data_IF_377499851484
#
_entry.id   IF_377499851484
#
_cell.length_a   1.000
_cell.length_b   1.000
_cell.length_c   1.000
_cell.angle_alpha   90.00
_cell.angle_beta   90.00
_cell.angle_gamma   90.00
#
_symmetry.space_group_name_H-M   'P 1'
#
loop_
_entity.id
_entity.type
_entity.pdbx_description
1 polymer ?
#
# COMPACT_ATOMS: atom_id res chain seq x y z
N UNK A 1 -74.88 43.23 -8.48
CA UNK A 1 -73.39 44.08 -8.78
C UNK A 1 -72.84 42.83 -8.56
N UNK A 2 -71.87 41.94 -8.78
CA UNK A 2 -71.25 40.50 -8.72
C UNK A 2 -71.76 40.12 -7.86
N UNK A 3 -72.23 38.65 -8.57
CA UNK A 3 -71.54 37.63 -9.09
C UNK A 3 -70.65 36.20 -7.92
N UNK A 4 -71.48 35.46 -7.34
CA UNK A 4 -71.44 34.66 -7.68
C UNK A 4 -69.94 33.69 -7.14
N UNK A 5 -69.79 32.94 -6.40
CA UNK A 5 -68.83 31.49 -6.39
C UNK A 5 -67.42 31.34 -5.82
N UNK A 6 -66.94 30.96 -5.27
CA UNK A 6 -67.15 29.78 -4.42
C UNK A 6 -66.12 29.37 -3.03
N UNK A 7 -66.63 28.16 -2.48
CA UNK A 7 -65.62 27.56 -1.87
C UNK A 7 -64.15 27.20 -1.18
N UNK A 8 -63.76 27.08 -0.13
CA UNK A 8 -62.87 26.01 0.23
C UNK A 8 -62.91 26.31 1.97
N UNK A 9 -62.67 24.64 2.84
CA UNK A 9 -62.77 24.20 3.73
C UNK A 9 -61.55 24.94 4.66
N UNK A 10 -61.10 25.39 5.59
CA UNK A 10 -59.57 25.51 6.07
C UNK A 10 -60.39 25.23 7.68
N UNK A 11 -59.67 24.55 8.15
CA UNK A 11 -59.86 23.78 9.46
C UNK A 11 -58.45 23.89 9.98
N UNK A 12 -57.76 24.57 11.27
CA UNK A 12 -57.41 24.72 12.10
C UNK A 12 -56.99 23.50 12.76
N UNK A 13 -55.77 22.44 12.49
CA UNK A 13 -55.55 21.61 13.44
C UNK A 13 -53.28 22.57 13.92
N UNK A 14 -53.58 22.59 15.26
CA UNK A 14 -52.37 21.98 15.70
C UNK A 14 -51.53 21.15 16.35
N UNK A 15 -50.27 21.12 16.45
CA UNK A 15 -49.51 20.21 16.27
C UNK A 15 -49.41 18.86 16.60
N UNK A 16 -49.79 17.72 16.19
CA UNK A 16 -49.56 16.22 16.34
C UNK A 16 -48.27 16.04 17.51
N UNK A 17 -48.21 15.55 18.26
CA UNK A 17 -47.37 14.72 19.21
C UNK A 17 -47.00 14.03 18.74
N UNK A 18 -45.93 13.13 17.95
CA UNK A 18 -45.77 11.98 17.98
C UNK A 18 -44.54 11.34 18.45
N UNK A 19 -45.51 10.24 19.26
CA UNK A 19 -44.77 9.01 19.90
C UNK A 19 -43.58 8.57 20.11
N UNK A 20 -42.93 8.05 21.17
CA UNK A 20 -41.90 7.37 21.11
C UNK A 20 -41.54 5.95 20.62
N UNK A 21 -41.30 6.54 19.39
CA UNK A 21 -40.95 4.56 18.78
C UNK A 21 -39.90 4.10 19.29
N UNK A 22 -40.52 2.40 19.60
CA UNK A 22 -40.09 1.55 20.51
C UNK A 22 -38.78 1.48 20.65
N UNK A 23 -37.66 1.98 21.69
CA UNK A 23 -36.57 1.36 21.75
C UNK A 23 -36.54 -0.61 22.26
N UNK A 24 -36.64 -0.62 20.82
CA UNK A 24 -36.17 -2.22 20.73
C UNK A 24 -34.68 -2.15 21.31
N UNK A 25 -34.12 -2.72 22.75
CA UNK A 25 -32.74 -3.23 23.03
C UNK A 25 -32.54 -4.56 22.33
N UNK A 26 -31.96 -3.91 21.40
CA UNK A 26 -31.03 -4.91 20.76
C UNK A 26 -29.81 -4.73 21.49
N UNK A 27 -29.62 -6.23 22.07
CA UNK A 27 -28.22 -6.76 23.00
C UNK A 27 -28.62 -8.26 22.66
N UNK A 28 -27.76 -9.10 21.94
CA UNK A 28 -25.95 -9.26 21.53
C UNK A 28 -25.42 -9.57 20.09
N UNK A 29 -26.78 -10.18 19.27
CA UNK A 29 -26.67 -10.32 18.32
C UNK A 29 -25.79 -9.53 17.22
N UNK A 30 -25.70 -7.97 17.52
CA UNK A 30 -25.30 -7.04 16.31
C UNK A 30 -23.55 -7.61 16.88
N UNK A 31 -23.36 -7.26 17.78
CA UNK A 31 -21.57 -7.44 18.36
C UNK A 31 -21.12 -8.62 17.94
N UNK A 32 -21.65 -10.14 17.73
CA UNK A 32 -21.04 -10.90 17.51
C UNK A 32 -21.04 -11.01 16.09
N UNK A 33 -21.96 -10.47 15.13
CA UNK A 33 -21.91 -10.33 13.61
C UNK A 33 -20.56 -8.98 13.68
N UNK A 34 -20.88 -7.86 14.17
CA UNK A 34 -19.48 -7.04 14.24
C UNK A 34 -18.46 -7.70 14.16
N UNK A 35 -18.11 -8.66 15.42
CA UNK A 35 -16.54 -9.46 15.63
C UNK A 35 -16.26 -10.63 14.56
N UNK A 36 -17.31 -11.04 14.14
CA UNK A 36 -17.51 -12.31 13.17
C UNK A 36 -16.83 -11.45 11.76
N UNK A 37 -16.97 -10.29 11.35
CA UNK A 37 -16.89 -9.79 10.60
C UNK A 37 -15.63 -8.85 10.37
N UNK A 38 -15.07 -8.33 11.58
CA UNK A 38 -13.96 -7.97 11.97
C UNK A 38 -12.62 -8.89 11.74
N UNK A 39 -12.98 -10.07 12.26
CA UNK A 39 -11.99 -11.48 11.92
C UNK A 39 -11.85 -11.91 10.50
N UNK A 40 -13.08 -11.69 9.77
CA UNK A 40 -13.28 -12.42 8.71
C UNK A 40 -12.66 -11.18 7.79
N UNK A 41 -12.53 -9.74 7.80
CA UNK A 41 -12.15 -8.89 6.70
C UNK A 41 -10.21 -9.23 7.49
N UNK A 42 -9.70 -8.94 8.86
CA UNK A 42 -8.67 -9.17 8.99
C UNK A 42 -7.64 -10.42 8.53
N UNK A 43 -8.92 -12.04 8.12
CA UNK A 43 -8.08 -13.29 8.18
C UNK A 43 -8.33 -13.01 6.30
N UNK A 44 -9.26 -12.63 5.69
CA UNK A 44 -8.79 -12.24 4.30
C UNK A 44 -7.65 -11.65 3.87
N UNK A 45 -7.82 -10.48 4.25
CA UNK A 45 -6.50 -9.33 4.06
C UNK A 45 -5.17 -10.53 4.59
N UNK A 46 -5.13 -10.77 5.74
CA UNK A 46 -3.47 -12.00 5.94
C UNK A 46 -3.58 -12.71 4.91
N UNK A 47 -4.45 -13.53 4.20
CA UNK A 47 -3.83 -14.43 3.00
C UNK A 47 -4.01 -13.87 1.80
N UNK A 48 -4.07 -12.99 1.37
CA UNK A 48 -4.15 -11.87 0.33
C UNK A 48 -2.63 -11.24 0.66
N UNK A 49 -2.14 -10.96 1.96
CA UNK A 49 -0.67 -10.57 1.87
C UNK A 49 0.57 -11.72 1.67
N UNK A 50 0.11 -12.87 2.16
CA UNK A 50 0.49 -13.99 2.22
C UNK A 50 0.84 -14.51 0.54
N UNK A 51 -0.18 -14.28 0.24
CA UNK A 51 0.03 -14.99 -1.86
C UNK A 51 0.45 -13.75 -2.42
N UNK A 52 0.20 -11.83 -2.16
CA UNK A 52 0.97 -11.25 -2.55
C UNK A 52 2.24 -10.90 -2.52
N UNK A 53 2.97 -11.05 -1.28
CA UNK A 53 4.21 -11.01 -0.57
C UNK A 53 5.28 -12.52 -1.58
N UNK A 54 4.30 -13.27 -0.69
CA UNK A 54 5.41 -14.80 -0.86
C UNK A 54 5.71 -14.92 -2.42
N UNK A 55 5.16 -14.22 -3.82
CA UNK A 55 5.91 -14.07 -4.84
C UNK A 55 7.05 -12.92 -5.25
N UNK A 56 7.62 -12.30 -4.39
CA UNK A 56 8.36 -10.86 -4.80
C UNK A 56 9.81 -11.56 -4.54
N UNK A 57 10.18 -12.52 -3.44
CA UNK A 57 11.74 -12.83 -3.14
C UNK A 57 12.24 -12.98 -4.23
N UNK A 58 11.64 -14.34 -4.50
CA UNK A 58 12.36 -15.23 -5.47
C UNK A 58 12.34 -14.83 -6.89
N UNK A 59 11.61 -13.96 -7.31
CA UNK A 59 11.27 -13.79 -8.61
C UNK A 59 12.17 -13.53 -9.71
N UNK A 60 13.16 -12.96 -9.17
CA UNK A 60 14.60 -12.91 -10.33
C UNK A 60 15.28 -14.33 -10.42
N UNK A 61 15.11 -15.54 -9.27
CA UNK A 61 15.34 -16.51 -9.82
C UNK A 61 14.81 -17.02 -11.01
N UNK A 62 13.09 -17.62 -10.97
CA UNK A 62 12.32 -17.46 -11.91
C UNK A 62 12.43 -16.93 -13.14
N UNK A 63 13.27 -15.46 -13.12
CA UNK A 63 12.71 -14.87 -14.57
C UNK A 63 14.44 -15.29 -15.51
N UNK A 64 15.68 -15.44 -14.19
CA UNK A 64 16.93 -15.87 -14.67
C UNK A 64 17.42 -17.43 -15.02
N UNK A 65 16.46 -18.61 -14.05
CA UNK A 65 16.52 -19.88 -14.20
C UNK A 65 15.77 -20.49 -15.52
N UNK A 66 14.24 -20.26 -15.45
CA UNK A 66 13.22 -20.35 -16.08
C UNK A 66 12.85 -19.75 -17.38
N UNK A 67 13.04 -18.41 -17.59
CA UNK A 67 12.83 -17.52 -18.79
C UNK A 67 14.10 -17.48 -19.34
N UNK A 68 15.63 -17.70 -18.66
CA UNK A 68 16.59 -17.05 -19.25
C UNK A 68 16.85 -15.74 -19.49
N UNK A 69 16.53 -15.03 -19.00
CA UNK A 69 16.55 -13.34 -18.46
C UNK A 69 17.66 -12.97 -17.63
N UNK A 70 18.68 -12.03 -18.42
CA UNK A 70 20.03 -11.88 -17.85
C UNK A 70 19.64 -10.85 -16.32
N UNK A 71 20.39 -10.65 -15.53
CA UNK A 71 20.76 -9.82 -14.36
C UNK A 71 19.47 -8.89 -14.40
N UNK A 72 20.13 -7.91 -15.32
CA UNK A 72 20.43 -6.16 -15.40
C UNK A 72 18.69 -6.64 -16.16
N UNK A 73 18.46 -6.84 -17.42
CA UNK A 73 16.74 -7.18 -17.78
C UNK A 73 15.77 -7.59 -16.67
N UNK A 74 16.03 -8.65 -16.24
CA UNK A 74 15.09 -9.02 -14.84
C UNK A 74 14.87 -7.88 -14.13
N UNK A 75 16.01 -7.58 -13.39
CA UNK A 75 16.17 -6.57 -12.32
C UNK A 75 15.32 -5.37 -12.57
N UNK A 76 15.35 -4.92 -14.08
CA UNK A 76 14.61 -3.76 -14.38
C UNK A 76 12.94 -3.78 -14.32
N UNK A 77 12.61 -5.52 -15.04
CA UNK A 77 11.24 -5.76 -15.00
C UNK A 77 10.74 -6.07 -13.38
N UNK A 78 11.29 -6.44 -12.83
CA UNK A 78 11.09 -6.02 -11.35
C UNK A 78 10.66 -5.12 -10.50
N UNK A 79 11.55 -4.03 -10.69
CA UNK A 79 11.25 -2.48 -10.70
C UNK A 79 10.33 -1.69 -11.17
N UNK A 80 9.93 -1.54 -12.41
CA UNK A 80 8.61 -1.68 -12.62
C UNK A 80 7.56 -2.23 -12.52
N UNK A 81 7.52 -3.73 -12.22
CA UNK A 81 6.42 -4.46 -11.45
C UNK A 81 6.31 -3.43 -10.13
N UNK A 82 7.09 -3.82 -9.46
CA UNK A 82 7.21 -3.53 -7.98
C UNK A 82 6.77 -1.21 -8.55
N UNK A 83 7.59 -0.82 -9.03
CA UNK A 83 7.07 1.18 -9.21
C UNK A 83 5.14 1.04 -9.61
N UNK A 84 4.31 0.00 -10.77
CA UNK A 84 3.48 -0.14 -11.03
C UNK A 84 2.46 -0.12 -9.56
N UNK A 85 2.95 -1.49 -8.44
CA UNK A 85 2.28 -1.83 -7.70
C UNK A 85 2.73 -0.45 -6.58
N UNK A 86 2.97 -0.01 -6.42
CA UNK A 86 3.07 1.12 -5.46
C UNK A 86 2.30 2.30 -5.78
N UNK A 87 2.22 2.57 -7.16
CA UNK A 87 1.68 3.65 -7.81
C UNK A 87 0.33 3.85 -8.54
N UNK A 88 -0.23 2.28 -8.62
CA UNK A 88 -1.76 2.22 -8.72
C UNK A 88 -2.75 2.37 -7.61
N UNK A 89 -2.22 1.81 -6.22
CA UNK A 89 -2.83 2.59 -5.50
C UNK A 89 -4.15 3.64 -5.37
N UNK A 90 -2.55 4.72 -6.02
CA UNK A 90 -3.14 6.25 -5.56
C UNK A 90 -4.29 5.81 -6.62
N UNK A 91 -4.48 5.95 -8.13
CA UNK A 91 -5.64 5.78 -8.80
C UNK A 91 -6.82 4.96 -8.67
N UNK A 92 -6.52 4.09 -7.38
CA UNK A 92 -7.41 2.65 -6.82
C UNK A 92 -8.58 3.70 -5.96
N UNK A 93 -7.39 4.19 -5.40
CA UNK A 93 -8.00 5.44 -4.15
C UNK A 93 -9.66 6.28 -4.71
N UNK A 94 -8.63 6.85 -6.19
CA UNK A 94 -9.11 7.51 -6.63
C UNK A 94 -10.68 7.81 -7.51
N UNK A 95 -10.64 5.83 -7.73
CA UNK A 95 -11.50 5.43 -8.57
C UNK A 95 -12.58 4.85 -7.53
N UNK A 96 -11.89 4.27 -6.08
CA UNK A 96 -12.69 4.12 -5.00
C UNK A 96 -13.55 5.43 -4.39
N UNK A 97 -12.96 6.31 -4.33
CA UNK A 97 -13.96 7.39 -3.84
C UNK A 97 -14.56 8.11 -4.55
N UNK A 98 -14.48 7.83 -6.21
CA UNK A 98 -15.12 8.80 -6.81
C UNK A 98 -16.16 7.81 -7.53
N UNK A 99 -16.23 6.94 -7.62
CA UNK A 99 -17.05 6.05 -8.76
C UNK A 99 -17.29 4.92 -8.14
N UNK A 100 -16.96 3.82 -7.97
CA UNK A 100 -16.90 2.40 -7.65
C UNK A 100 -17.56 2.22 -5.93
N UNK A 101 -17.06 3.11 -5.40
CA UNK A 101 -16.62 2.48 -3.43
C UNK A 101 -15.70 1.53 -3.12
N UNK A 102 -14.95 1.66 -2.08
CA UNK A 102 -14.37 1.06 -1.66
C UNK A 102 -14.60 -0.83 -1.50
N UNK A 103 -16.12 -1.17 -1.31
CA UNK A 103 -16.03 -2.91 -1.20
C UNK A 103 -16.04 -3.47 -3.25
N UNK A 104 -16.37 -2.46 -3.99
CA UNK A 104 -16.15 -2.93 -5.22
C UNK A 104 -15.30 -2.68 -5.55
N UNK A 105 -13.97 -1.75 -5.57
CA UNK A 105 -12.69 -1.64 -6.01
C UNK A 105 -12.22 -2.39 -5.18
N UNK A 106 -12.08 -3.12 -3.86
CA UNK A 106 -11.80 -4.40 -3.28
C UNK A 106 -12.23 -5.15 -4.52
N UNK A 107 -13.21 -6.05 -4.56
CA UNK A 107 -13.51 -7.28 -5.47
C UNK A 107 -12.91 -7.23 -6.52
N UNK A 108 -12.72 -6.20 -7.43
CA UNK A 108 -12.49 -6.20 -8.90
C UNK A 108 -10.61 -6.28 -8.79
N UNK A 109 -9.99 -5.50 -7.50
CA UNK A 109 -9.15 -6.04 -7.43
C UNK A 109 -8.80 -7.39 -6.96
N UNK A 110 -9.17 -7.93 -6.02
CA UNK A 110 -9.33 -9.63 -5.76
C UNK A 110 -8.97 -10.40 -7.03
N UNK A 111 -10.54 -10.07 -7.82
CA UNK A 111 -10.54 -11.00 -8.95
C UNK A 111 -9.12 -10.52 -9.92
N UNK A 112 -8.55 -9.30 -10.06
CA UNK A 112 -7.60 -9.30 -11.36
C UNK A 112 -6.06 -9.66 -10.55
N UNK A 113 -5.55 -10.04 -8.96
CA UNK A 113 -4.58 -10.12 -8.84
C UNK A 113 -4.82 -11.47 -8.78
N UNK A 114 -6.22 -11.97 -8.16
CA UNK A 114 -6.34 -13.85 -8.69
C UNK A 114 -5.78 -14.12 -10.07
N UNK A 115 -6.56 -13.50 -10.57
CA UNK A 115 -6.40 -13.68 -12.57
C UNK A 115 -4.48 -13.50 -12.71
N UNK A 116 -4.08 -12.61 -12.33
CA UNK A 116 -2.07 -12.37 -12.45
C UNK A 116 -1.13 -13.56 -11.74
N UNK A 117 -2.57 -13.95 -10.51
CA UNK A 117 -1.46 -14.99 -10.10
C UNK A 117 -1.66 -16.71 -10.41
N UNK A 118 -2.98 -16.82 -11.04
CA UNK A 118 -3.04 -17.83 -11.62
C UNK A 118 -2.52 -18.04 -13.44
N UNK A 119 -2.38 -16.68 -13.98
CA UNK A 119 -1.79 -16.86 -15.06
C UNK A 119 0.24 -17.07 -14.95
N UNK A 120 0.60 -16.39 -13.71
CA UNK A 120 1.70 -16.90 -13.46
C UNK A 120 2.08 -17.99 -13.15
N UNK A 121 1.07 -18.84 -12.85
CA UNK A 121 1.05 -19.78 -12.17
C UNK A 121 0.99 -21.03 -13.35
N UNK A 122 0.44 -20.77 -14.35
CA UNK A 122 0.25 -21.17 -15.64
C UNK A 122 1.26 -21.79 -16.14
N UNK A 123 1.98 -20.32 -16.24
CA UNK A 123 3.37 -19.85 -16.70
C UNK A 123 4.49 -21.35 -16.63
N UNK A 124 4.52 -21.56 -15.49
CA UNK A 124 5.16 -22.60 -14.41
C UNK A 124 4.58 -24.21 -14.57
N UNK A 125 3.38 -23.95 -15.00
CA UNK A 125 2.41 -25.67 -15.45
C UNK A 125 2.84 -26.11 -16.75
N UNK A 126 2.70 -24.95 -17.68
CA UNK A 126 2.63 -24.96 -19.30
C UNK A 126 3.72 -25.11 -19.74
N UNK A 127 4.50 -26.28 -20.20
CA UNK A 127 5.99 -26.25 -20.96
C UNK A 127 6.30 -25.10 -22.05
N UNK A 128 5.05 -24.87 -22.64
CA UNK A 128 5.22 -24.10 -24.05
C UNK A 128 5.06 -22.75 -23.78
N UNK A 129 4.34 -22.23 -22.30
CA UNK A 129 4.27 -20.91 -21.60
C UNK A 129 5.44 -20.47 -21.38
N UNK A 130 6.79 -20.94 -21.54
CA UNK A 130 8.01 -20.70 -21.42
C UNK A 130 9.44 -20.97 -22.44
N UNK A 131 10.55 -20.14 -22.08
CA UNK A 131 11.58 -21.13 -22.99
C UNK A 131 11.82 -22.65 -22.36
N UNK A 132 12.03 -23.07 -23.91
CA UNK A 132 12.57 -24.70 -23.54
C UNK A 132 13.67 -24.88 -22.43
N UNK A 133 13.72 -25.52 -21.20
CA UNK A 133 14.91 -25.86 -20.29
C UNK A 133 16.28 -26.10 -21.29
N UNK A 134 16.91 -25.18 -20.60
CA UNK A 134 18.57 -25.34 -21.35
C UNK A 134 19.66 -25.66 -20.16
N UNK A 135 20.47 -26.45 -20.67
CA UNK A 135 21.78 -25.87 -18.88
C UNK A 135 22.60 -24.90 -20.20
N UNK A 136 23.10 -23.94 -19.34
CA UNK A 136 23.58 -22.79 -19.45
C UNK A 136 24.65 -23.15 -19.76
N UNK A 137 25.36 -24.35 -19.21
CA UNK A 137 26.73 -24.33 -19.50
C UNK A 137 27.43 -25.28 -20.78
N UNK A 138 26.21 -25.98 -21.60
CA UNK A 138 26.56 -26.91 -22.66
C UNK A 138 26.17 -25.66 -24.13
N UNK A 139 24.92 -24.34 -23.72
CA UNK A 139 24.61 -24.20 -24.82
C UNK A 139 24.36 -22.92 -24.73
N UNK A 140 24.12 -21.96 -25.66
CA UNK A 140 23.26 -20.62 -25.50
C UNK A 140 21.90 -20.62 -25.22
N UNK A 141 21.28 -20.25 -24.22
CA UNK A 141 19.78 -20.32 -24.05
C UNK A 141 19.12 -19.63 -24.75
N UNK A 142 18.01 -20.49 -25.49
CA UNK A 142 17.10 -19.56 -26.03
C UNK A 142 16.95 -18.31 -25.30
N UNK A 143 16.36 -17.25 -25.56
CA UNK A 143 15.63 -16.02 -24.98
C UNK A 143 14.23 -16.49 -25.17
N UNK A 144 13.62 -15.23 -24.56
CA UNK A 144 11.62 -15.91 -24.28
C UNK A 144 11.63 -15.38 -25.56
N UNK A 145 10.25 -16.28 -26.18
CA UNK A 145 9.64 -15.51 -27.43
C UNK A 145 8.79 -14.36 -27.13
N UNK A 146 8.46 -13.12 -27.55
CA UNK A 146 7.71 -12.35 -27.61
C UNK A 146 6.29 -12.70 -26.95
N UNK A 147 5.76 -13.69 -27.66
CA UNK A 147 4.38 -14.16 -26.95
C UNK A 147 4.19 -14.66 -25.26
N UNK A 148 5.37 -14.89 -24.64
CA UNK A 148 6.08 -15.44 -23.23
C UNK A 148 6.06 -14.73 -22.91
N UNK A 149 6.97 -13.57 -23.23
CA UNK A 149 7.25 -12.39 -22.66
C UNK A 149 6.06 -11.21 -22.61
N UNK A 150 4.87 -11.64 -23.35
CA UNK A 150 3.78 -10.91 -23.36
C UNK A 150 2.91 -11.20 -22.42
N UNK A 151 3.04 -12.80 -21.87
CA UNK A 151 2.04 -13.42 -21.03
C UNK A 151 2.81 -12.96 -19.52
N UNK A 152 4.18 -13.55 -19.52
CA UNK A 152 4.81 -12.77 -18.33
C UNK A 152 4.57 -10.68 -17.76
N UNK A 153 4.67 -10.39 -18.66
CA UNK A 153 4.36 -8.43 -18.04
C UNK A 153 2.69 -9.07 -17.98
N UNK A 154 1.87 -9.43 -18.67
CA UNK A 154 0.55 -9.21 -18.23
C UNK A 154 0.45 -9.87 -17.02
N UNK A 155 1.23 -11.18 -16.56
CA UNK A 155 1.08 -11.19 -15.29
C UNK A 155 1.06 -9.97 -14.09
N UNK A 156 2.79 -9.51 -13.89
CA UNK A 156 2.94 -8.83 -12.92
C UNK A 156 1.67 -7.60 -13.56
N UNK A 157 1.44 -6.88 -14.19
CA UNK A 157 0.48 -5.72 -14.79
C UNK A 157 -0.53 -6.15 -14.05
N UNK A 158 -1.44 -7.39 -14.06
CA UNK A 158 -2.44 -7.87 -13.60
C UNK A 158 -2.70 -8.38 -12.06
N UNK A 159 -1.33 -8.38 -11.55
CA UNK A 159 -1.36 -8.20 -10.01
C UNK A 159 -0.81 -7.07 -9.41
N UNK A 160 -0.04 -5.70 -10.19
CA UNK A 160 -0.22 -4.21 -9.79
C UNK A 160 -1.46 -4.00 -9.51
N UNK A 161 -2.38 -4.24 -10.80
CA UNK A 161 -4.02 -3.75 -10.66
C UNK A 161 -4.78 -4.40 -9.72
N UNK A 162 -4.57 -5.15 -9.28
CA UNK A 162 -5.01 -5.90 -8.03
C UNK A 162 -4.81 -5.62 -6.72
N UNK A 163 -3.30 -5.37 -6.40
CA UNK A 163 -2.69 -4.51 -5.64
C UNK A 163 -3.80 -3.24 -5.56
N UNK A 164 -3.80 -2.00 -6.82
CA UNK A 164 -4.19 -0.94 -6.72
C UNK A 164 -5.43 -1.17 -6.14
N UNK A 165 -5.87 -1.98 -6.44
CA UNK A 165 -7.70 -1.59 -5.76
C UNK A 165 -7.78 -1.87 -4.52
N UNK A 166 -7.02 -2.96 -4.03
CA UNK A 166 -7.42 -3.94 -2.21
C UNK A 166 -6.49 -2.74 -1.61
N UNK A 167 -5.17 -2.55 -1.57
CA UNK A 167 -3.66 -1.98 -0.78
C UNK A 167 -4.81 -0.42 0.15
N UNK A 168 -5.32 0.74 -1.15
CA UNK A 168 -5.57 1.94 -0.68
C UNK A 168 -6.82 1.61 0.32
N UNK A 169 -7.52 0.60 -0.18
CA UNK A 169 -9.42 0.85 -0.18
C UNK A 169 -9.47 -0.64 1.22
N UNK A 170 -8.36 -1.44 1.75
CA UNK A 170 -8.77 -2.43 2.24
C UNK A 170 -8.84 -1.90 3.91
N UNK A 171 -7.62 -1.19 4.84
CA UNK A 171 -7.85 -0.44 5.99
C UNK A 171 -9.11 -0.05 6.45
N UNK A 172 -9.21 1.04 4.96
CA UNK A 172 -10.46 1.77 5.57
C UNK A 172 -11.74 1.09 5.60
N UNK A 173 -11.84 0.23 4.20
CA UNK A 173 -13.38 -0.47 4.51
C UNK A 173 -13.02 -1.52 6.15
N UNK A 174 -12.11 -2.13 6.33
CA UNK A 174 -12.05 -2.55 7.82
C UNK A 174 -12.95 -2.01 8.62
N UNK A 175 -12.24 -0.33 8.80
CA UNK A 175 -12.40 0.74 9.82
C UNK A 175 -13.81 1.18 9.43
N UNK A 176 -14.68 0.77 8.46
CA UNK A 176 -15.65 1.25 7.62
C UNK A 176 -16.99 0.16 8.64
N UNK A 177 -16.77 -0.87 8.87
CA UNK A 177 -17.10 -2.20 9.34
C UNK A 177 -17.09 -1.63 11.24
N UNK A 178 -16.66 -1.13 11.95
CA UNK A 178 -16.42 -0.65 13.06
C UNK A 178 -17.36 0.88 13.29
N UNK A 179 -17.22 1.38 12.83
CA UNK A 179 -17.87 2.69 12.71
C UNK A 179 -19.41 2.70 13.10
N UNK A 180 -19.78 2.71 14.68
CA UNK A 180 -21.30 2.19 15.17
C UNK A 180 -21.39 4.00 15.46
N UNK A 181 -22.43 4.83 14.79
CA UNK A 181 -22.43 5.94 15.24
C UNK A 181 -23.59 5.88 16.68
N UNK A 182 -23.80 4.70 17.13
CA UNK A 182 -24.57 4.36 18.64
C UNK A 182 -23.81 4.24 19.80
N UNK A 183 -22.48 4.38 19.33
CA UNK A 183 -20.90 3.83 20.65
C UNK A 183 -20.82 5.32 21.13
N UNK A 184 -20.26 5.23 22.12
CA UNK A 184 -19.81 6.84 23.05
C UNK A 184 -18.23 6.88 22.41
N UNK A 185 -18.04 7.78 22.12
CA UNK A 185 -16.80 8.05 21.44
C UNK A 185 -15.42 7.27 21.94
N UNK A 186 -15.37 7.23 23.36
CA UNK A 186 -14.20 6.41 23.76
C UNK A 186 -14.44 5.12 23.49
N UNK A 187 -15.35 4.13 23.42
CA UNK A 187 -15.34 2.89 23.06
C UNK A 187 -15.00 3.08 21.95
N UNK A 188 -15.48 3.53 21.18
CA UNK A 188 -15.66 3.44 19.58
C UNK A 188 -13.78 3.77 19.41
N UNK A 189 -12.75 4.67 20.18
CA UNK A 189 -11.85 4.61 19.76
C UNK A 189 -10.60 3.54 20.34
N UNK A 190 -11.45 2.85 21.55
CA UNK A 190 -11.12 1.85 22.12
C UNK A 190 -10.94 0.47 20.91
N UNK A 191 -11.99 0.46 20.72
CA UNK A 191 -12.63 -0.72 19.44
C UNK A 191 -11.38 -0.61 17.96
N UNK A 192 -11.61 0.70 18.16
CA UNK A 192 -10.41 0.80 16.45
C UNK A 192 -9.05 0.68 16.79
N UNK A 193 -8.50 1.01 18.41
CA UNK A 193 -6.76 1.05 18.55
C UNK A 193 -6.71 -0.69 18.51
N UNK A 194 -7.71 -1.49 19.04
CA UNK A 194 -7.58 -3.04 18.59
C UNK A 194 -7.58 -3.62 17.34
N UNK A 195 -8.42 -2.94 16.31
CA UNK A 195 -8.59 -3.19 15.31
C UNK A 195 -7.23 -2.77 14.80
N UNK A 196 -6.62 -1.99 14.62
CA UNK A 196 -5.55 -1.93 14.22
C UNK A 196 -4.17 -2.01 14.57
N UNK A 197 -4.28 -2.89 15.70
CA UNK A 197 -3.22 -3.39 16.78
C UNK A 197 -3.09 -4.85 15.92
N UNK A 198 -4.51 -5.64 16.18
CA UNK A 198 -4.45 -6.81 15.56
C UNK A 198 -3.91 -7.07 14.00
N UNK A 199 -4.76 -5.81 13.00
CA UNK A 199 -5.08 -5.69 12.02
C UNK A 199 -3.06 -5.42 11.42
N UNK A 200 -2.58 -4.91 12.19
CA UNK A 200 -0.80 -4.89 12.08
C UNK A 200 0.08 -6.18 12.26
N UNK A 201 -0.34 -6.54 13.43
CA UNK A 201 -0.05 -7.82 13.86
C UNK A 201 -0.10 -9.39 13.14
N UNK A 202 -1.20 -9.15 12.47
CA UNK A 202 -1.81 -10.07 11.14
C UNK A 202 -0.97 -9.96 10.03
N UNK A 203 -0.38 -8.67 9.57
CA UNK A 203 -0.24 -8.05 8.13
C UNK A 203 1.41 -8.59 8.69
N UNK A 204 1.88 -8.33 9.67
CA UNK A 204 3.67 -8.62 9.82
C UNK A 204 3.59 -10.13 9.63
N UNK A 205 3.22 -10.96 10.41
CA UNK A 205 2.47 -12.46 10.70
C UNK A 205 2.56 -12.64 9.20
N UNK A 206 1.85 -12.14 8.02
CA UNK A 206 1.48 -12.72 7.20
C UNK A 206 3.02 -12.70 6.18
N UNK A 207 3.66 -11.18 5.84
CA UNK A 207 4.95 -11.43 5.46
C UNK A 207 5.91 -12.17 6.09
N UNK A 208 6.02 -12.44 7.67
CA UNK A 208 6.85 -13.39 7.93
C UNK A 208 6.73 -14.68 7.16
N UNK A 209 5.25 -15.36 7.35
CA UNK A 209 5.06 -16.93 6.76
C UNK A 209 5.48 -16.58 5.09
N UNK A 210 5.03 -15.48 4.12
CA UNK A 210 5.48 -15.36 3.12
C UNK A 210 6.69 -15.62 3.08
N UNK A 211 7.46 -14.37 3.62
CA UNK A 211 9.38 -14.53 3.30
C UNK A 211 10.12 -15.82 3.59
N UNK A 212 8.92 -16.26 4.65
CA UNK A 212 9.84 -17.96 4.83
C UNK A 212 9.36 -19.32 3.91
N UNK A 213 8.25 -19.44 4.69
CA UNK A 213 7.28 -20.67 4.64
C UNK A 213 7.01 -20.81 2.97
N UNK A 214 6.54 -19.30 2.27
CA UNK A 214 6.27 -19.70 0.73
C UNK A 214 7.52 -19.69 -0.06
N UNK A 215 8.94 -18.86 -0.10
CA UNK A 215 9.74 -19.05 -0.42
C UNK A 215 10.77 -20.01 0.18
N UNK A 216 10.51 -21.04 0.76
CA UNK A 216 10.61 -22.06 1.32
C UNK A 216 10.31 -23.81 0.16
N UNK A 217 8.94 -22.90 0.29
CA UNK A 217 8.40 -24.09 -0.89
C UNK A 217 8.70 -24.05 -2.26
N UNK A 218 8.72 -23.22 -2.84
CA UNK A 218 9.75 -22.25 -4.28
C UNK A 218 10.79 -22.71 -4.14
N UNK A 219 11.79 -22.92 -3.29
CA UNK A 219 13.13 -23.34 -3.65
C UNK A 219 13.32 -25.06 -3.19
N UNK A 220 12.35 -25.53 -2.33
CA UNK A 220 12.51 -27.09 -2.77
C UNK A 220 11.93 -27.83 -3.39
N UNK A 221 10.46 -27.52 -3.27
CA UNK A 221 9.14 -28.20 -4.55
C UNK A 221 9.22 -27.08 -5.75
N UNK A 222 9.73 -26.24 -5.84
CA UNK A 222 9.60 -25.77 -6.77
C UNK A 222 8.40 -25.13 -7.76
N UNK A 223 8.70 -24.18 -8.87
CA UNK A 223 7.68 -23.41 -9.16
C UNK A 223 6.41 -23.42 -9.14
N UNK A 224 5.99 -24.88 -9.46
CA UNK A 224 4.63 -25.46 -9.68
C UNK A 224 3.77 -25.26 -8.57
N UNK A 225 4.69 -25.67 -7.33
CA UNK A 225 4.41 -26.08 -6.44
C UNK A 225 4.16 -24.78 -5.69
N UNK A 226 5.34 -23.86 -5.52
CA UNK A 226 5.82 -22.31 -5.18
C UNK A 226 4.64 -21.52 -5.19
N UNK A 227 4.11 -21.70 -6.73
CA UNK A 227 3.35 -20.37 -7.18
C UNK A 227 1.54 -20.82 -6.82
N UNK A 228 1.55 -22.30 -7.11
CA UNK A 228 0.04 -22.94 -6.82
C UNK A 228 -0.31 -22.63 -5.51
N UNK A 229 0.49 -22.78 -4.41
CA UNK A 229 0.12 -22.17 -2.93
C UNK A 229 -0.16 -20.97 -2.75
N UNK A 230 0.48 -19.68 -3.06
CA UNK A 230 0.11 -18.08 -3.74
C UNK A 230 -1.76 -18.38 -4.12
N UNK A 231 -1.58 -19.23 -5.13
CA UNK A 231 -3.12 -19.22 -6.06
C UNK A 231 -4.14 -19.61 -5.01
N UNK A 232 -3.85 -20.60 -4.55
CA UNK A 232 -5.09 -21.14 -3.75
C UNK A 232 -5.52 -20.00 -2.74
N UNK A 233 -4.15 -19.70 -1.90
CA UNK A 233 -4.14 -18.85 -0.62
C UNK A 233 -5.24 -17.83 -1.27
N UNK A 234 -4.93 -16.73 -2.24
CA UNK A 234 -5.35 -16.02 -3.40
C UNK A 234 -6.96 -16.32 -3.50
N UNK A 235 -7.77 -17.31 -4.32
CA UNK A 235 -8.92 -17.90 -4.13
C UNK A 235 -9.59 -17.92 -3.25
N UNK A 236 -8.82 -17.97 -2.01
CA UNK A 236 -9.71 -18.28 -0.97
C UNK A 236 -10.07 -16.84 -0.05
N UNK A 237 -9.13 -16.21 -0.09
CA UNK A 237 -9.43 -14.56 -0.03
C UNK A 237 -10.75 -14.04 -0.64
N UNK A 238 -10.64 -14.40 -2.18
CA UNK A 238 -11.26 -13.53 -2.94
C UNK A 238 -12.73 -14.08 -2.44
N UNK A 239 -12.76 -15.78 -2.52
CA UNK A 239 -14.37 -16.60 -2.35
C UNK A 239 -14.77 -15.83 -0.73
N UNK A 240 -13.90 -16.09 0.18
CA UNK A 240 -14.35 -15.63 1.85
C UNK A 240 -14.86 -14.21 1.50
N UNK A 241 -13.71 -12.96 0.80
CA UNK A 241 -14.87 -11.31 0.30
C UNK A 241 -16.03 -11.60 -0.34
N UNK A 242 -16.12 -12.25 -1.10
CA UNK A 242 -17.78 -12.31 -1.75
C UNK A 242 -18.48 -12.89 -0.86
N UNK A 243 -18.09 -14.31 -0.49
CA UNK A 243 -19.25 -14.64 0.47
C UNK A 243 -19.67 -13.96 1.85
N UNK A 244 -18.74 -13.28 2.37
CA UNK A 244 -18.95 -12.11 3.24
C UNK A 244 -20.01 -10.97 2.84
N UNK A 245 -20.21 -11.30 1.51
CA UNK A 245 -20.84 -9.49 0.89
C UNK A 245 -22.06 -9.11 1.82
N UNK A 246 -22.89 -9.78 1.83
CA UNK A 246 -23.93 -9.78 2.76
C UNK A 246 -23.90 -9.17 4.23
N UNK A 247 -22.45 -9.68 4.71
CA UNK A 247 -22.33 -9.51 6.33
C UNK A 247 -21.90 -7.61 5.87
N UNK A 248 -21.30 -7.09 4.63
CA UNK A 248 -20.45 -5.95 5.05
C UNK A 248 -21.65 -4.49 5.14
N UNK A 249 -21.24 -4.35 5.90
CA UNK A 249 -21.32 -2.29 5.35
C UNK A 249 -20.70 -1.50 4.62
N UNK A 250 -21.51 -1.71 2.97
CA UNK A 250 -20.67 -0.59 2.26
C UNK A 250 -21.08 1.00 2.58
N UNK A 251 -20.58 1.79 2.21
CA UNK A 251 -20.33 3.39 2.01
C UNK A 251 -20.17 3.41 0.63
N UNK A 252 -21.67 4.58 0.97
CA UNK A 252 -21.47 5.15 -0.49
C UNK A 252 -19.92 5.69 -1.16
N UNK A 253 -19.68 6.30 -2.26
CA UNK A 253 -18.98 7.07 -3.27
C UNK A 253 -18.69 7.98 -2.38
N UNK A 254 -17.73 9.35 -1.82
CA UNK A 254 -17.59 10.42 -2.03
C UNK A 254 -17.22 10.91 -2.38
N UNK A 255 -16.89 12.63 -2.68
CA UNK A 255 -16.06 13.49 -3.53
C UNK A 255 -14.72 13.35 -3.15
N UNK A 256 -13.70 12.78 -4.27
CA UNK A 256 -12.91 12.39 -4.19
C UNK A 256 -11.76 13.71 -3.32
N UNK A 257 -10.69 14.02 -2.77
CA UNK A 257 -9.83 14.98 -2.93
C UNK A 257 -9.20 15.48 -3.26
N UNK A 258 -8.33 14.42 -4.19
CA UNK A 258 -8.17 14.58 -5.72
C UNK A 258 -8.56 15.52 -6.90
N UNK A 259 -9.75 15.44 -7.04
CA UNK A 259 -10.88 15.89 -7.62
C UNK A 259 -11.03 17.65 -6.97
N UNK A 260 -10.91 17.61 -5.60
CA UNK A 260 -10.92 18.90 -5.25
C UNK A 260 -9.44 19.79 -5.45
N UNK A 261 -8.20 19.09 -5.38
CA UNK A 261 -6.93 19.58 -5.92
C UNK A 261 -7.05 19.68 -6.97
N UNK A 262 -7.29 19.60 -8.08
CA UNK A 262 -7.45 19.48 -9.50
C UNK A 262 -8.44 21.25 -9.80
N UNK A 263 -9.63 20.77 -9.17
CA UNK A 263 -10.34 22.10 -8.92
C UNK A 263 -10.02 23.12 -8.65
N UNK A 264 -9.03 23.55 -7.64
CA UNK A 264 -8.49 24.21 -7.24
C UNK A 264 -7.05 25.13 -8.31
N UNK A 265 -6.59 23.94 -8.76
CA UNK A 265 -5.42 24.30 -9.32
C UNK A 265 -6.16 25.21 -10.89
N UNK A 266 -7.70 24.53 -11.07
CA UNK A 266 -8.40 24.93 -12.34
C UNK A 266 -8.79 26.16 -12.15
N UNK A 267 -9.24 26.33 -10.80
CA UNK A 267 -9.97 27.52 -10.56
C UNK A 267 -8.95 28.97 -10.34
N UNK A 268 -7.93 28.63 -9.73
CA UNK A 268 -7.08 29.60 -9.37
C UNK A 268 -6.46 29.91 -11.13
N UNK A 269 -5.76 28.78 -11.74
CA UNK A 269 -5.68 29.20 -13.50
C UNK A 269 -6.65 30.27 -13.77
N UNK A 270 -7.88 29.93 -14.44
CA UNK A 270 -8.89 30.09 -15.01
C UNK A 270 -9.35 31.65 -14.26
N UNK A 271 -9.14 31.88 -12.66
CA UNK A 271 -8.71 33.28 -11.64
C UNK A 271 -7.78 33.81 -11.96
N UNK A 272 -6.18 33.91 -12.78
CA UNK A 272 -5.34 34.56 -12.84
C UNK A 272 -5.27 36.07 -12.57
N UNK A 273 -5.89 36.37 -13.59
CA UNK A 273 -5.99 37.77 -13.51
C UNK A 273 -6.99 38.65 -12.75
N UNK A 274 -7.54 37.62 -11.73
CA UNK A 274 -8.81 38.20 -10.37
C UNK A 274 -8.20 38.93 -9.88
N UNK A 275 -8.21 40.56 -9.68
CA UNK A 275 -7.65 41.28 -8.26
C UNK A 275 -7.88 40.51 -7.12
N UNK A 276 -7.31 40.84 -5.56
CA UNK A 276 -8.01 39.94 -4.47
C UNK A 276 -8.14 41.10 -3.63
N UNK A 277 -9.58 40.46 -3.60
CA UNK A 277 -10.84 41.23 -2.57
C UNK A 277 -10.30 42.34 -1.55
N UNK A 278 -10.52 43.58 -1.61
CA UNK A 278 -9.54 44.44 -0.69
C UNK A 278 -10.57 44.60 0.57
N UNK A 279 -9.95 45.14 1.86
CA UNK A 279 -10.70 44.96 3.18
C UNK A 279 -12.19 45.65 3.26
N UNK A 280 -12.49 46.44 2.38
CA UNK A 280 -13.76 47.25 2.73
C UNK A 280 -14.77 46.83 1.08
N UNK A 281 -14.46 45.59 0.41
CA UNK A 281 -15.26 44.50 -0.15
C UNK A 281 -16.46 43.48 0.61
N UNK A 282 -17.38 43.77 -0.03
CA UNK A 282 -18.74 42.71 0.61
C UNK A 282 -18.10 41.27 0.22
N UNK A 283 -17.57 40.90 -0.84
CA UNK A 283 -17.02 39.86 -1.60
C UNK A 283 -15.62 39.64 -0.71
N UNK A 284 -16.05 38.75 0.04
CA UNK A 284 -14.98 37.92 1.00
C UNK A 284 -14.69 36.78 0.36
N UNK A 285 -13.79 35.63 0.62
CA UNK A 285 -13.28 34.09 0.62
C UNK A 285 -14.47 33.03 0.66
N UNK A 286 -14.20 32.37 -0.21
CA UNK A 286 -15.63 31.36 0.11
C UNK A 286 -15.21 30.07 0.93
N UNK A 287 -16.18 30.37 2.72
CA UNK A 287 -15.97 29.35 3.37
C UNK A 287 -17.08 28.44 3.70
N UNK A 288 -16.49 27.40 4.24
CA UNK A 288 -18.10 26.07 4.56
C UNK A 288 -18.67 26.71 6.02
N UNK A 289 -19.78 26.88 5.92
CA UNK A 289 -20.76 27.40 6.58
C UNK A 289 -20.11 26.07 8.38
N UNK A 290 -19.38 26.71 9.41
CA UNK A 290 -18.97 26.21 10.22
C UNK A 290 -17.64 26.40 10.88
N UNK A 291 -16.52 26.59 9.84
CA UNK A 291 -15.09 26.44 9.61
C UNK A 291 -14.68 27.61 10.46
N UNK A 292 -13.45 27.31 11.06
CA UNK A 292 -12.57 28.59 11.56
C UNK A 292 -11.77 29.10 10.74
N UNK A 293 -11.67 28.71 9.46
CA UNK A 293 -10.63 29.26 8.46
C UNK A 293 -11.06 30.42 7.37
N UNK A 294 -11.28 31.85 8.18
CA UNK A 294 -11.94 33.35 7.16
C UNK A 294 -11.05 33.65 6.41
N UNK A 295 -9.76 33.51 6.65
CA UNK A 295 -8.81 34.21 5.52
C UNK A 295 -7.55 32.60 4.68
N UNK A 296 -7.50 32.53 3.81
CA UNK A 296 -5.74 32.06 2.92
C UNK A 296 -5.02 32.53 3.22
N UNK A 297 -3.96 31.63 3.70
CA UNK A 297 -2.40 31.64 4.30
C UNK A 297 -1.96 33.14 2.81
N UNK A 298 -0.77 33.67 3.11
CA UNK A 298 -0.15 34.16 2.60
C UNK A 298 0.73 33.37 1.54
N UNK A 299 1.35 32.61 1.64
CA UNK A 299 2.08 31.88 1.18
C UNK A 299 1.45 31.08 0.22
N UNK A 300 2.18 31.20 -1.30
CA UNK A 300 1.34 30.08 -2.40
C UNK A 300 0.22 31.58 -2.66
N UNK A 301 0.03 32.49 -2.43
CA UNK A 301 -1.13 33.32 -2.81
C UNK A 301 -1.87 33.16 -4.06
N UNK A 302 -1.36 32.83 -5.18
CA UNK A 302 -1.31 32.39 -6.74
C UNK A 302 -2.77 31.56 -6.52
N UNK A 303 -2.55 30.83 -5.44
CA UNK A 303 -3.99 29.41 -5.38
C UNK A 303 -4.99 29.89 -4.15
N UNK A 304 -4.82 31.17 -3.63
CA UNK A 304 -5.81 32.01 -3.08
C UNK A 304 -6.96 32.73 -4.29
N UNK A 305 -6.77 32.82 -5.31
CA UNK A 305 -7.57 32.94 -6.29
C UNK A 305 -8.84 31.88 -6.43
N UNK A 306 -8.27 30.95 -6.20
CA UNK A 306 -9.47 29.79 -6.66
C UNK A 306 -10.83 29.81 -5.44
N UNK A 307 -10.51 30.59 -4.36
CA UNK A 307 -11.63 31.27 -3.38
C UNK A 307 -12.04 32.48 -3.31
N UNK A 308 -11.58 32.87 -4.04
CA UNK A 308 -12.41 34.51 -4.22
C UNK A 308 -13.81 34.28 -4.70
N UNK A 309 -14.79 34.83 -4.03
CA UNK A 309 -15.96 35.37 -4.27
C UNK A 309 -15.98 36.33 -5.61
N UNK A 310 -16.45 35.89 -6.94
CA UNK A 310 -16.47 36.74 -7.71
C UNK A 310 -17.87 37.48 -8.18
N UNK A 311 -18.50 36.31 -7.80
CA UNK A 311 -20.46 37.13 -7.96
C UNK A 311 -21.28 36.18 -6.98
N UNK A 312 -22.15 37.11 -6.37
CA UNK A 312 -22.76 36.67 -5.75
C UNK A 312 -23.61 35.04 -5.69
N UNK A 313 -23.86 34.95 -7.32
CA UNK A 313 -24.44 33.94 -7.62
C UNK A 313 -23.75 32.66 -7.48
N UNK A 314 -22.64 32.89 -7.17
CA UNK A 314 -21.37 31.51 -7.38
C UNK A 314 -21.92 30.72 -6.18
N UNK A 315 -22.76 31.21 -5.16
CA UNK A 315 -23.02 30.67 -3.88
C UNK A 315 -24.46 30.51 -3.95
N UNK A 316 -24.52 29.02 -3.62
CA UNK A 316 -26.15 28.63 -3.35
C UNK A 316 -26.67 29.41 -2.08
N UNK A 317 -28.12 29.39 -1.46
CA UNK A 317 -28.40 29.82 -0.68
C UNK A 317 -28.21 29.08 0.72
N UNK A 318 -27.38 28.09 0.62
CA UNK A 318 -27.16 27.17 1.72
C UNK A 318 -25.37 27.50 1.69
N UNK A 319 -24.89 28.02 1.20
CA UNK A 319 -23.99 28.19 1.15
C UNK A 319 -22.54 27.98 0.65
N UNK A 320 -22.87 26.99 0.02
CA UNK A 320 -21.71 26.22 -0.81
C UNK A 320 -21.85 26.34 -2.31
N UNK A 321 -20.62 26.25 -2.89
CA UNK A 321 -20.50 26.61 -4.37
C UNK A 321 -21.22 26.00 -5.45
N UNK A 322 -22.18 26.69 -6.15
CA UNK A 322 -22.98 26.66 -7.36
C UNK A 322 -22.33 25.64 -8.40
N UNK A 323 -20.85 26.16 -8.62
CA UNK A 323 -20.37 25.17 -9.11
C UNK A 323 -19.03 25.13 -8.47
N UNK A 324 -18.54 23.50 -8.39
CA UNK A 324 -17.18 23.32 -7.46
C UNK A 324 -15.92 23.59 -8.91
N UNK A 325 -16.23 23.91 -9.78
CA UNK A 325 -14.99 24.02 -10.91
C UNK A 325 -14.91 25.55 -11.31
N UNK A 326 -15.93 26.49 -10.47
CA UNK A 326 -15.95 27.79 -10.75
C UNK A 326 -15.69 28.91 -9.11
N UNK A 327 -15.55 27.98 -8.39
CA UNK A 327 -15.25 28.77 -7.11
C UNK A 327 -15.22 27.56 -5.62
N UNK A 328 -13.61 27.08 -5.34
CA UNK A 328 -13.29 26.51 -4.33
C UNK A 328 -13.27 26.91 -2.80
N UNK A 329 -13.67 26.28 -1.91
CA UNK A 329 -13.44 26.89 -0.46
C UNK A 329 -11.97 27.26 -0.23
N UNK A 330 -11.80 27.67 1.08
CA UNK A 330 -10.72 28.18 1.45
C UNK A 330 -10.04 26.93 2.63
N UNK A 331 -10.59 25.71 2.62
CA UNK A 331 -10.07 24.93 2.97
C UNK A 331 -9.65 23.93 2.17
N UNK A 332 -10.09 23.60 1.02
CA UNK A 332 -9.58 22.99 0.06
C UNK A 332 -8.10 23.47 -0.88
N UNK A 333 -7.88 24.54 -0.83
CA UNK A 333 -6.90 25.90 -0.94
C UNK A 333 -5.80 25.65 0.02
N UNK A 334 -6.45 25.40 1.48
CA UNK A 334 -4.84 25.56 2.18
C UNK A 334 -4.97 24.01 2.38
N UNK A 335 -5.60 23.15 1.99
CA UNK A 335 -4.84 21.29 2.04
C UNK A 335 -4.04 21.18 1.11
N UNK A 336 -3.90 21.59 -0.38
CA UNK A 336 -3.36 21.79 -1.45
C UNK A 336 -1.75 22.50 -1.19
N UNK A 337 -2.32 23.74 -0.88
CA UNK A 337 -1.25 23.94 -0.29
C UNK A 337 -0.34 23.61 0.72
N UNK A 338 -0.43 22.99 1.64
CA UNK A 338 -0.02 22.36 3.06
C UNK A 338 0.67 20.72 1.73
N UNK A 339 -0.45 20.06 1.54
CA UNK A 339 0.39 19.46 0.23
C UNK A 339 1.49 20.00 -0.55
N UNK A 340 1.24 20.70 -1.38
CA UNK A 340 2.39 21.21 -1.93
C UNK A 340 3.77 21.21 -0.82
N UNK A 341 3.45 22.07 -0.09
CA UNK A 341 4.81 22.58 0.62
C UNK A 341 5.35 21.58 1.39
N UNK A 342 4.51 20.24 1.84
CA UNK A 342 5.29 18.59 2.45
C UNK A 342 6.32 18.14 1.02
N UNK A 343 5.81 18.45 0.03
CA UNK A 343 6.32 17.72 -1.52
C UNK A 343 7.83 17.76 -1.58
N UNK A 344 8.58 18.79 -1.03
CA UNK A 344 10.18 19.00 -0.80
C UNK A 344 10.62 17.89 0.27
N UNK A 345 10.11 17.69 1.40
CA UNK A 345 10.36 16.70 2.39
C UNK A 345 10.17 15.63 2.30
N UNK A 346 9.17 14.75 1.30
CA UNK A 346 8.48 13.85 0.52
C UNK A 346 9.61 13.58 -0.29
N UNK A 347 10.07 14.40 -1.20
CA UNK A 347 11.48 13.50 -1.94
C UNK A 347 12.57 13.30 -2.07
N UNK A 348 12.62 13.83 -0.36
CA UNK A 348 13.91 13.16 -0.10
C UNK A 348 13.76 11.54 0.68
N UNK A 349 12.70 11.69 0.91
CA UNK A 349 12.29 9.85 1.14
C UNK A 349 12.20 9.03 -0.24
N UNK A 350 12.83 9.58 -1.70
CA UNK A 350 12.65 8.95 -2.53
C UNK A 350 14.29 8.01 -2.90
N UNK A 351 15.50 8.42 -2.23
CA UNK A 351 16.72 8.08 -2.08
C UNK A 351 16.05 6.40 -0.98
N UNK A 352 15.55 6.69 0.19
CA UNK A 352 15.19 5.74 0.69
C UNK A 352 14.41 4.64 0.34
N UNK A 353 13.92 5.28 -0.39
CA UNK A 353 12.84 3.88 -1.65
C UNK A 353 14.00 3.43 -2.52
N UNK A 354 14.71 3.74 -3.13
CA UNK A 354 15.36 3.33 -3.59
C UNK A 354 16.48 2.06 -3.34
N UNK A 355 17.30 2.53 -2.01
CA UNK A 355 17.75 1.33 -1.48
C UNK A 355 16.83 0.30 -0.73
N UNK A 356 15.69 0.98 -0.52
CA UNK A 356 14.35 -0.61 -0.19
C UNK A 356 14.29 -1.69 -1.46
N UNK A 357 14.04 -0.98 -2.50
CA UNK A 357 13.72 -1.74 -3.49
C UNK A 357 15.19 -2.94 -4.48
N UNK A 358 16.04 -2.93 -3.65
CA UNK A 358 17.30 -3.51 -4.12
C UNK A 358 17.54 -4.97 -3.71
N UNK A 359 16.05 -5.49 -3.35
CA UNK A 359 15.85 -7.14 -3.37
C UNK A 359 16.40 -8.04 -4.00
N UNK A 360 16.54 -7.96 -5.20
CA UNK A 360 16.84 -8.61 -5.99
C UNK A 360 18.47 -9.12 -5.90
N UNK A 361 19.26 -7.97 -6.05
CA UNK A 361 20.68 -8.00 -5.98
C UNK A 361 20.78 -8.44 -4.01
N UNK A 362 20.17 -8.16 -2.91
CA UNK A 362 20.63 -9.11 -1.90
C UNK A 362 20.25 -10.62 -2.02
N UNK A 363 18.91 -10.93 -2.62
CA UNK A 363 18.72 -12.18 -2.88
C UNK A 363 20.33 -13.13 -3.94
N UNK A 364 21.00 -12.11 -5.35
CA UNK A 364 21.77 -13.06 -5.61
C UNK A 364 22.98 -12.75 -5.01
N UNK A 365 23.78 -12.01 -4.06
CA UNK A 365 24.20 -12.10 -3.09
C UNK A 365 24.51 -13.24 -1.71
N UNK A 366 23.05 -13.34 -1.04
CA UNK A 366 22.90 -13.95 -0.43
C UNK A 366 22.84 -15.89 -1.10
N UNK A 367 22.32 -15.57 -2.28
CA UNK A 367 22.50 -16.68 -3.26
C UNK A 367 24.03 -17.65 -3.62
N UNK A 368 24.82 -16.75 -3.10
CA UNK A 368 26.12 -16.58 -3.81
C UNK A 368 27.35 -16.91 -1.89
N UNK A 369 26.46 -17.31 -0.70
CA UNK A 369 27.03 -16.86 0.22
C UNK A 369 26.81 -18.29 1.13
N UNK A 370 27.40 -19.05 1.81
CA UNK A 370 27.37 -20.05 2.52
C UNK A 370 25.64 -20.07 3.71
N UNK A 371 24.61 -20.50 3.23
CA UNK A 371 23.57 -20.68 4.41
C UNK A 371 23.44 -21.58 5.05
N UNK A 372 24.46 -22.61 4.79
CA UNK A 372 23.77 -24.06 5.83
C UNK A 372 24.03 -23.37 7.35
N UNK A 373 22.90 -23.98 8.34
CA UNK A 373 22.59 -23.76 9.79
C UNK A 373 22.89 -25.04 10.36
N UNK A 374 22.41 -25.55 9.85
CA UNK A 374 22.91 -27.19 9.82
C UNK A 374 23.56 -28.39 9.29
N UNK A 375 23.72 -29.16 9.47
CA UNK A 375 24.07 -30.19 8.28
C UNK A 375 23.40 -30.58 7.47
N UNK A 376 21.87 -30.52 7.37
CA UNK A 376 20.79 -31.02 6.73
C UNK A 376 19.99 -30.09 6.48
N UNK A 377 20.21 -28.86 6.85
CA UNK A 377 19.41 -27.95 6.30
C UNK A 377 20.16 -25.95 5.67
N UNK A 378 19.89 -26.07 4.66
CA UNK A 378 20.23 -24.92 4.18
C UNK A 378 19.27 -23.93 4.24
N UNK A 379 19.15 -22.46 4.67
CA UNK A 379 18.37 -20.95 4.57
C UNK A 379 18.10 -20.80 2.97
N UNK A 380 16.61 -20.90 2.75
CA UNK A 380 16.61 -20.29 1.48
C UNK A 380 16.88 -18.73 1.30
N UNK A 381 17.74 -18.64 0.14
CA UNK A 381 18.16 -17.16 -0.07
C UNK A 381 17.47 -16.14 -0.38
N UNK A 382 16.14 -16.57 -0.50
CA UNK A 382 14.62 -15.27 -1.25
C UNK A 382 14.41 -14.96 0.31
N UNK A 383 14.87 -15.81 1.56
CA UNK A 383 14.32 -15.58 2.97
C UNK A 383 15.37 -14.67 3.60
N UNK A 384 16.38 -13.92 2.86
CA UNK A 384 16.87 -13.12 3.44
C UNK A 384 16.45 -11.38 3.65
N UNK A 385 15.48 -11.59 3.50
CA UNK A 385 14.39 -10.18 3.75
C UNK A 385 13.75 -10.32 4.96
N UNK A 386 14.04 -11.47 5.67
CA UNK A 386 13.43 -11.83 6.78
C UNK A 386 14.36 -10.61 7.81
N UNK A 387 15.29 -10.43 8.05
CA UNK A 387 16.50 -10.54 8.47
C UNK A 387 16.22 -8.89 8.65
N UNK A 388 15.83 -7.82 7.52
CA UNK A 388 15.47 -6.20 7.42
C UNK A 388 14.38 -6.38 8.81
N UNK A 389 13.12 -7.25 8.42
CA UNK A 389 12.02 -7.13 9.10
C UNK A 389 12.32 -7.25 10.67
N UNK A 390 13.15 -8.23 11.13
CA UNK A 390 13.51 -8.91 12.58
C UNK A 390 14.01 -7.80 13.01
N UNK A 391 15.37 -7.02 12.04
CA UNK A 391 15.75 -5.92 12.44
C UNK A 391 14.68 -4.42 12.65
N UNK A 392 13.89 -4.10 11.79
CA UNK A 392 13.06 -3.22 11.90
C UNK A 392 12.04 -2.95 13.27
N UNK A 393 11.74 -4.78 13.96
CA UNK A 393 11.01 -4.78 14.95
C UNK A 393 11.69 -4.70 16.05
N UNK A 394 12.56 -4.96 16.15
CA UNK A 394 13.69 -5.18 17.19
C UNK A 394 14.13 -3.79 17.21
N UNK A 395 14.33 -2.89 16.26
CA UNK A 395 14.33 -1.30 16.53
C UNK A 395 13.43 -0.29 17.03
N UNK A 396 12.13 -1.24 16.34
CA UNK A 396 10.73 -0.49 17.18
C UNK A 396 11.06 -0.22 18.66
N UNK A 397 10.91 -1.77 18.63
CA UNK A 397 11.00 -2.04 20.49
C UNK A 397 12.23 -1.75 21.35
N UNK A 398 13.19 -1.59 20.91
CA UNK A 398 14.26 -0.37 21.42
C UNK A 398 14.10 1.23 21.34
N UNK A 399 13.39 1.18 20.74
CA UNK A 399 13.23 2.90 20.35
C UNK A 399 12.21 3.21 21.47
N UNK A 400 11.15 2.66 21.60
CA UNK A 400 10.33 2.65 22.32
C UNK A 400 10.03 2.11 23.87
N UNK A 401 10.43 0.79 23.72
CA UNK A 401 10.94 0.76 24.90
C UNK A 401 12.36 0.59 25.72
N UNK A 402 13.28 1.63 24.87
CA UNK A 402 14.74 2.07 25.54
C UNK A 402 15.20 2.95 25.70
N UNK A 403 15.11 3.80 24.35
CA UNK A 403 15.59 4.37 24.06
C UNK A 403 14.62 5.98 24.40
N UNK A 404 13.70 6.22 24.21
CA UNK A 404 12.55 7.30 24.55
C UNK A 404 12.62 6.83 26.33
N UNK A 405 12.12 6.02 27.08
CA UNK A 405 12.32 6.56 28.23
C UNK A 405 13.53 6.68 29.09
N UNK A 406 14.96 5.90 28.52
CA UNK A 406 15.94 6.20 28.88
C UNK A 406 16.38 8.05 28.68
N UNK A 407 16.28 8.28 27.83
CA UNK A 407 16.24 9.58 27.52
C UNK A 407 15.00 10.61 28.23
N UNK A 408 13.97 10.30 28.38
CA UNK A 408 13.23 11.12 29.44
C UNK A 408 13.59 10.55 30.84
N UNK A 409 14.50 9.77 31.40
CA UNK A 409 14.92 9.28 32.86
C UNK A 409 16.19 10.49 33.00
N UNK A 410 16.76 10.58 31.85
CA UNK A 410 18.17 11.45 31.82
C UNK A 410 17.95 12.81 31.56
N UNK A 411 16.93 13.11 30.69
CA UNK A 411 16.59 14.43 30.79
C UNK A 411 15.44 15.15 31.43
N UNK A 412 14.83 14.51 32.53
CA UNK A 412 13.81 15.14 33.53
C UNK A 412 12.69 15.31 33.32
N UNK A 413 12.77 14.95 31.69
CA UNK A 413 10.97 15.47 31.34
C UNK A 413 10.88 14.53 29.47
N UNK A 414 10.19 14.33 29.53
CA UNK A 414 9.45 13.28 28.44
C UNK A 414 9.90 13.97 27.03
N UNK A 415 10.37 12.94 26.59
CA UNK A 415 10.99 13.51 25.16
C UNK A 415 10.88 12.66 23.90
N UNK A 416 10.34 13.80 23.17
CA UNK A 416 9.92 13.45 21.95
C UNK A 416 10.73 13.77 20.76
N UNK A 417 11.55 13.01 20.18
CA UNK A 417 12.63 13.38 19.18
C UNK A 417 11.64 13.86 18.15
N UNK A 418 11.43 14.88 17.27
CA UNK A 418 10.90 15.59 16.09
C UNK A 418 10.78 14.61 15.49
N UNK A 419 9.90 14.81 14.41
CA UNK A 419 9.46 13.89 13.13
C UNK A 419 10.50 14.14 12.15
N UNK A 420 10.44 15.33 12.31
CA UNK A 420 11.93 15.95 11.08
C UNK A 420 13.22 15.40 11.18
N UNK A 421 13.97 15.11 12.39
CA UNK A 421 14.67 14.81 12.99
C UNK A 421 14.95 13.18 12.62
N UNK A 422 14.14 12.42 12.92
CA UNK A 422 13.80 11.13 12.81
C UNK A 422 13.62 10.53 11.63
N UNK A 423 13.20 11.29 10.55
CA UNK A 423 13.59 11.25 8.98
C UNK A 423 14.94 11.59 8.56
N UNK A 424 15.74 12.45 8.90
CA UNK A 424 17.12 13.00 8.54
C UNK A 424 17.67 11.93 9.08
N UNK A 425 17.56 11.37 10.42
CA UNK A 425 18.49 10.18 10.75
C UNK A 425 18.12 8.95 10.41
N UNK A 426 17.00 8.86 9.64
CA UNK A 426 16.94 7.37 9.12
C UNK A 426 17.76 7.29 7.59
N UNK A 427 17.55 8.70 6.79
CA UNK A 427 18.45 9.10 5.55
C UNK A 427 19.67 8.80 5.73
N UNK A 428 20.46 9.30 6.96
CA UNK A 428 22.00 8.91 7.30
C UNK A 428 22.14 7.59 7.28
N UNK A 429 21.23 6.87 8.03
CA UNK A 429 21.34 5.39 8.41
C UNK A 429 21.22 4.66 7.12
N UNK A 430 20.42 5.14 5.81
CA UNK A 430 20.50 4.20 5.06
C UNK A 430 21.68 4.77 4.12
N UNK A 431 22.39 6.00 3.86
CA UNK A 431 23.84 6.35 3.28
C UNK A 431 24.80 5.14 4.10
N UNK A 432 24.80 5.06 5.01
CA UNK A 432 25.68 3.93 5.68
C UNK A 432 25.27 2.75 5.37
N UNK A 433 24.33 1.69 5.18
CA UNK A 433 23.64 1.03 4.87
C UNK A 433 24.30 0.34 3.62
N UNK A 434 23.84 1.20 2.75
CA UNK A 434 24.20 1.02 1.65
C UNK A 434 25.66 1.45 1.38
N UNK A 435 26.53 2.07 1.89
CA UNK A 435 28.43 2.09 2.33
C UNK A 435 28.83 0.63 2.68
N UNK A 436 28.04 0.25 3.58
CA UNK A 436 28.46 -0.83 4.42
C UNK A 436 28.20 -2.35 3.34
N UNK A 437 27.22 -2.40 2.79
CA UNK A 437 26.61 -3.28 1.52
C UNK A 437 27.81 -3.19 0.54
N UNK A 438 28.34 -2.40 0.11
CA UNK A 438 29.18 -1.72 -0.91
C UNK A 438 30.65 -2.63 -0.51
N UNK A 439 30.63 -2.50 0.97
CA UNK A 439 32.44 -3.03 1.46
C UNK A 439 32.30 -4.32 1.56
N UNK A 440 30.96 -4.89 2.04
CA UNK A 440 30.92 -6.24 2.32
C UNK A 440 30.98 -7.23 0.66
N UNK A 441 30.13 -6.29 -0.37
CA UNK A 441 30.08 -7.58 -1.54
C UNK A 441 31.73 -6.80 -2.31
N UNK A 442 32.10 -5.77 -2.11
CA UNK A 442 33.70 -5.31 -2.50
C UNK A 442 34.46 -6.72 -2.23
N UNK A 443 34.41 -6.92 -0.23
CA UNK A 443 35.52 -8.16 0.14
C UNK A 443 34.80 -9.37 -0.73
N UNK A 444 33.40 -9.70 -0.43
CA UNK A 444 33.04 -10.91 -1.19
C UNK A 444 33.39 -11.41 -3.00
N UNK A 445 33.55 -10.20 -3.45
CA UNK A 445 33.94 -9.93 -5.02
C UNK A 445 35.58 -10.39 -4.74
N UNK A 446 36.09 -9.80 -4.17
CA UNK A 446 37.88 -10.37 -3.91
C UNK A 446 38.14 -11.43 -3.51
N UNK A 447 37.62 -12.23 -2.48
CA UNK A 447 37.90 -13.19 -2.57
C UNK A 447 37.07 -14.27 -3.34
N UNK A 448 35.98 -14.15 -3.94
CA UNK A 448 35.66 -14.98 -5.20
C UNK A 448 36.71 -14.76 -6.51
N UNK A 449 37.29 -13.76 -6.25
CA UNK A 449 38.40 -13.82 -7.67
C UNK A 449 39.48 -14.41 -7.10
N UNK A 450 40.19 -14.34 -5.51
CA UNK A 450 41.24 -14.64 -5.33
C UNK A 450 41.36 -16.57 -4.98
N UNK A 451 39.94 -17.10 -5.26
CA UNK A 451 38.83 -18.03 -5.43
C UNK A 451 39.52 -18.94 -6.64
N UNK A 452 39.33 -18.67 -7.72
CA UNK A 452 39.48 -18.64 -9.37
C UNK A 452 38.10 -18.58 -9.91
N UNK A 453 36.97 -18.10 -9.14
CA UNK A 453 35.60 -18.42 -9.46
C UNK A 453 34.99 -17.17 -10.87
N UNK A 454 35.81 -16.96 -11.46
CA UNK A 454 34.88 -15.85 -12.52
C UNK A 454 34.96 -16.34 -13.39
N UNK A 455 35.18 -17.86 -13.50
CA UNK A 455 34.54 -18.34 -15.19
C UNK A 455 33.43 -20.04 -15.03
N UNK A 456 33.34 -20.00 -13.80
CA UNK A 456 31.99 -20.82 -13.24
C UNK A 456 30.86 -20.20 -12.35
N UNK A 457 29.76 -19.86 -13.11
CA UNK A 457 28.84 -19.02 -12.50
C UNK A 457 27.81 -19.83 -11.91
N UNK A 458 28.08 -21.15 -12.10
CA UNK A 458 27.36 -22.37 -11.48
C UNK A 458 27.55 -23.34 -10.13
N UNK A 459 29.35 -22.92 -10.00
CA UNK A 459 29.75 -23.98 -8.52
C UNK A 459 30.30 -22.68 -8.05
N UNK A 460 29.55 -22.24 -7.04
CA UNK A 460 29.60 -21.44 -6.11
C UNK A 460 30.09 -21.51 -4.75
N UNK A 461 30.38 -22.79 -4.54
CA UNK A 461 31.20 -23.29 -3.68
C UNK A 461 31.48 -25.03 -4.12
N UNK A 462 32.88 -25.65 -4.15
CA UNK A 462 32.97 -26.71 -3.71
C UNK A 462 33.34 -26.91 -1.85
N UNK A 463 32.86 -27.76 -1.29
CA UNK A 463 33.30 -28.29 -0.09
C UNK A 463 34.57 -27.36 0.53
N UNK A 464 34.71 -26.62 1.59
CA UNK A 464 36.08 -26.76 2.12
C UNK A 464 36.46 -27.66 2.41
N UNK A 465 37.34 -28.50 2.22
CA UNK A 465 38.22 -29.50 2.70
C UNK A 465 38.25 -29.26 3.98
N UNK A 466 37.67 -29.90 5.40
CA UNK A 466 37.86 -30.00 6.49
C UNK A 466 38.93 -30.88 6.04
N UNK A 467 40.40 -30.57 6.40
CA UNK A 467 41.53 -31.15 6.33
C UNK A 467 41.15 -32.70 6.51
N UNK A 468 42.24 -33.22 5.55
CA UNK A 468 42.67 -34.28 5.64
C UNK A 468 42.74 -34.90 3.87
N UNK A 469 44.06 -34.11 3.31
CA UNK A 469 43.98 -34.81 1.71
C UNK A 469 45.19 -35.95 2.43
N UNK A 470 44.54 -37.35 2.79
CA UNK A 470 45.46 -38.51 2.53
C UNK A 470 45.43 -38.90 0.99
N UNK A 471 46.12 -38.80 0.37
CA UNK A 471 46.51 -39.53 -0.62
C UNK A 471 46.40 -40.83 -0.54
N UNK A 472 45.58 -41.58 -1.81
CA UNK A 472 45.31 -43.01 -1.50
C UNK A 472 46.10 -43.07 -3.39
N UNK A 473 46.93 -43.61 -3.59
CA UNK A 473 47.37 -43.82 -5.19
C UNK A 473 46.20 -44.89 -5.93
#
# INVERSE_FOLDING_TARGET
MEIENTSDEKKMEQPQQQSPSKKTKGWPHNHAIHYSCEIQSSTNEALEKVASYGLLPNMILYLMGDYHIGIAQGTNILFFWSAATNFLPVIGAFVSDSYLGRFLTIGFGSISSFLGIVLLWLTAMIPQARPPPCNQFKEKCKTPTSPQYAVLISCFALMSIGAGGIRPCSLAFGTDQLNNRNRPKKESDIVLEKFFNWYFAATATSIVIAFTGIVYVQDHAGWKVGFGVPTILMFLSALFFFLASSLYVKQKATVSVFTGFAQVIVVAYKNRKSSFPSQNSNLGYHQKKGSSLSQPTNKLRFLNKACIIQNPQDITPDGEASNPWALCTVEQVEALKSLIRVMPLWSTSIMMSINISQGSFQLLQAKSMDRHITSGFQYPAGSFGMFTIIGAVIWIGLYDRVIIPLATKIRGKPVKIEIKTRMGLGLLCSFIAMAVSAIVEHVRRKEALASGYLNNPGEWWPCRPCGSCHSIS
#
